data_IF_883504853134
#
_entry.id   IF_883504853134
#
_cell.length_a   1.000
_cell.length_b   1.000
_cell.length_c   1.000
_cell.angle_alpha   90.00
_cell.angle_beta   90.00
_cell.angle_gamma   90.00
#
_symmetry.space_group_name_H-M   'P 1'
#
loop_
_entity.id
_entity.type
_entity.pdbx_description
1 polymer ?
#
# COMPACT_ATOMS: atom_id res chain seq x y z
N UNK A 1 0.10 -19.45 8.57
CA UNK A 1 0.09 -18.48 7.34
C UNK A 1 -0.40 -17.44 7.26
N UNK A 2 0.17 -15.85 7.12
CA UNK A 2 -1.07 -14.83 7.42
C UNK A 2 -2.03 -15.01 6.33
N UNK A 3 -3.34 -14.55 6.83
CA UNK A 3 -4.37 -13.99 6.12
C UNK A 3 -4.70 -12.78 6.01
N UNK A 4 -4.69 -12.13 5.08
CA UNK A 4 -4.93 -11.00 4.88
C UNK A 4 -6.60 -10.64 4.27
N UNK A 5 -6.67 -9.61 4.86
CA UNK A 5 -8.34 -9.37 4.32
C UNK A 5 -8.53 -7.70 4.35
N UNK A 6 -8.56 -7.28 2.93
CA UNK A 6 -8.58 -6.09 2.53
C UNK A 6 -10.08 -5.47 2.49
N UNK A 7 -10.26 -4.53 3.01
CA UNK A 7 -11.61 -3.75 3.14
C UNK A 7 -11.18 -2.42 1.83
N UNK A 8 -12.23 -1.24 1.56
CA UNK A 8 -12.19 -0.60 1.46
C UNK A 8 -10.85 0.50 1.68
N UNK A 9 -10.81 0.62 2.98
CA UNK A 9 -10.48 1.73 3.81
C UNK A 9 -9.27 1.26 4.48
N UNK A 10 -9.00 0.02 4.64
CA UNK A 10 -8.14 -0.94 5.43
C UNK A 10 -7.40 -2.21 5.03
N UNK A 11 -6.35 -2.39 4.95
CA UNK A 11 -5.89 -3.83 5.41
C UNK A 11 -5.72 -3.98 6.51
N UNK A 12 -6.42 -5.51 6.69
CA UNK A 12 -5.81 -6.05 8.06
C UNK A 12 -5.17 -7.29 8.26
N UNK A 13 -4.24 -7.72 8.93
CA UNK A 13 -3.36 -8.91 8.63
C UNK A 13 -3.97 -9.65 10.12
N UNK A 14 -4.68 -10.88 9.60
CA UNK A 14 -4.85 -11.63 10.62
C UNK A 14 -3.67 -12.60 10.99
N UNK A 15 -3.38 -12.37 12.20
CA UNK A 15 -2.22 -13.28 13.14
C UNK A 15 -3.01 -14.73 13.58
N UNK A 16 -3.14 -15.49 13.39
CA UNK A 16 -3.64 -16.99 14.20
C UNK A 16 -2.57 -16.71 15.79
N UNK A 17 -3.71 -16.99 16.65
CA UNK A 17 -3.00 -17.53 17.95
C UNK A 17 -1.32 -17.71 17.95
N UNK A 18 -0.90 -18.65 17.11
CA UNK A 18 0.88 -19.13 17.38
C UNK A 18 1.58 -17.71 16.70
N UNK A 19 1.17 -17.48 15.76
CA UNK A 19 1.62 -15.79 14.89
C UNK A 19 1.86 -14.92 15.89
N UNK A 20 0.92 -14.82 16.60
CA UNK A 20 0.82 -13.76 17.71
C UNK A 20 1.61 -14.12 18.75
N UNK A 21 2.04 -15.18 19.15
CA UNK A 21 2.69 -15.79 20.43
C UNK A 21 4.20 -15.72 20.23
N UNK A 22 4.37 -16.45 18.63
CA UNK A 22 5.78 -16.06 18.03
C UNK A 22 6.39 -14.42 17.99
N UNK A 23 5.25 -13.51 17.28
CA UNK A 23 5.61 -12.26 17.15
C UNK A 23 4.98 -11.01 18.24
N UNK A 24 5.07 -11.69 19.65
CA UNK A 24 4.94 -10.98 20.79
C UNK A 24 4.09 -10.24 20.20
N UNK A 25 2.77 -9.92 19.45
CA UNK A 25 1.57 -8.76 19.68
C UNK A 25 0.78 -9.84 20.20
N UNK A 26 -0.26 -9.03 20.71
CA UNK A 26 -1.83 -9.54 21.22
C UNK A 26 -2.91 -9.15 20.31
N UNK A 27 -2.79 -8.17 19.73
CA UNK A 27 -3.46 -7.77 17.70
C UNK A 27 -3.16 -8.21 16.52
N UNK A 28 -4.12 -8.06 15.93
CA UNK A 28 -3.98 -8.22 14.26
C UNK A 28 -3.61 -6.84 14.06
N UNK A 29 -2.86 -6.80 13.25
CA UNK A 29 -2.56 -5.57 12.51
C UNK A 29 -3.63 -4.78 11.58
N UNK A 30 -3.95 -4.01 11.80
CA UNK A 30 -4.61 -2.94 10.84
C UNK A 30 -3.80 -1.94 10.39
N UNK A 31 -4.47 -1.67 9.09
CA UNK A 31 -3.30 -0.91 7.86
C UNK A 31 -4.63 0.26 7.31
N UNK A 32 -4.06 1.51 7.37
CA UNK A 32 -5.01 2.25 6.47
C UNK A 32 -4.54 2.13 5.13
N UNK A 33 -5.92 1.83 3.99
CA UNK A 33 -5.14 1.97 3.01
C UNK A 33 -4.63 2.93 2.15
N UNK A 34 -4.82 4.05 2.69
CA UNK A 34 -4.05 5.28 1.98
C UNK A 34 -2.81 5.17 2.23
N UNK A 35 -2.25 4.71 3.68
CA UNK A 35 -0.99 4.14 4.00
C UNK A 35 0.15 3.56 3.33
N UNK A 36 -0.54 2.50 2.29
CA UNK A 36 0.12 1.87 1.51
C UNK A 36 0.39 2.01 0.17
N UNK A 37 1.95 2.59 0.12
CA UNK A 37 2.60 3.02 -1.02
C UNK A 37 3.05 1.98 -2.12
N UNK A 38 3.57 0.95 -1.47
CA UNK A 38 3.79 -0.41 -2.42
C UNK A 38 3.40 -1.58 -1.87
N UNK A 39 3.44 -2.40 -3.02
CA UNK A 39 3.16 -3.67 -2.72
C UNK A 39 3.81 -4.72 -4.01
N UNK A 40 5.28 -5.64 -3.41
CA UNK A 40 6.03 -6.21 -4.05
C UNK A 40 5.70 -7.83 -3.57
N UNK A 41 5.74 -8.69 -4.48
CA UNK A 41 5.70 -9.90 -4.18
C UNK A 41 7.23 -10.46 -4.29
N UNK A 42 7.43 -11.08 -3.35
CA UNK A 42 8.75 -12.32 -3.37
C UNK A 42 8.78 -13.64 -3.10
N UNK A 43 9.76 -14.48 -3.41
CA UNK A 43 9.84 -15.66 -2.91
C UNK A 43 10.94 -16.08 -2.22
N UNK A 44 11.69 -15.18 -2.04
CA UNK A 44 13.07 -14.88 -0.73
C UNK A 44 12.16 -13.51 -0.07
N UNK A 45 12.11 -13.61 0.74
CA UNK A 45 11.42 -12.68 2.66
C UNK A 45 12.78 -12.78 2.95
N UNK A 46 13.55 -13.59 3.46
CA UNK A 46 15.01 -13.35 4.25
C UNK A 46 16.10 -11.99 3.53
N UNK A 47 15.70 -11.88 2.54
CA UNK A 47 16.55 -10.78 2.00
C UNK A 47 16.04 -8.93 2.19
N UNK A 48 14.86 -9.01 2.53
CA UNK A 48 14.12 -7.65 3.42
C UNK A 48 14.18 -7.59 4.47
N UNK A 49 14.98 -8.86 5.10
CA UNK A 49 15.51 -8.74 6.58
C UNK A 49 16.40 -7.49 7.05
N UNK A 50 15.97 -6.94 7.79
CA UNK A 50 16.88 -5.54 8.05
C UNK A 50 16.43 -5.06 9.71
N UNK A 51 17.94 -5.14 9.99
CA UNK A 51 17.69 -3.70 11.74
C UNK A 51 17.95 -5.18 12.08
N UNK A 52 17.74 -4.87 13.71
CA UNK A 52 17.39 -5.88 14.91
C UNK A 52 15.68 -5.99 15.67
N UNK A 53 16.11 -7.64 15.78
CA UNK A 53 14.57 -7.93 16.13
C UNK A 53 14.01 -7.56 17.91
N UNK A 54 13.44 -6.12 17.93
CA UNK A 54 12.61 -5.77 19.05
C UNK A 54 11.69 -5.48 19.64
N UNK A 55 10.51 -6.19 20.07
CA UNK A 55 10.54 -7.67 20.18
C UNK A 55 10.09 -8.70 19.14
N UNK A 56 10.66 -9.90 19.29
CA UNK A 56 10.47 -10.68 18.09
C UNK A 56 11.41 -12.11 18.25
N UNK A 57 11.17 -13.27 17.54
CA UNK A 57 11.40 -14.43 17.70
C UNK A 57 12.16 -14.46 16.57
N UNK A 58 13.38 -14.68 16.19
CA UNK A 58 14.39 -15.34 15.42
C UNK A 58 15.28 -16.91 15.45
N UNK A 59 15.00 -17.41 14.44
CA UNK A 59 15.37 -18.72 14.01
C UNK A 59 15.66 -18.34 12.43
N UNK A 60 17.08 -19.08 12.65
CA UNK A 60 17.60 -18.56 11.15
C UNK A 60 17.40 -19.02 9.95
N UNK A 61 17.05 -18.87 8.89
CA UNK A 61 16.39 -19.63 7.72
C UNK A 61 14.67 -20.28 8.03
N UNK A 62 14.37 -20.65 9.67
CA UNK A 62 12.83 -21.15 10.02
C UNK A 62 11.65 -20.23 10.08
N UNK A 63 11.99 -19.18 10.91
CA UNK A 63 11.37 -18.22 11.24
C UNK A 63 11.85 -16.52 11.58
N UNK A 64 11.52 -15.74 11.39
CA UNK A 64 11.47 -14.52 11.73
C UNK A 64 10.35 -13.39 12.14
N UNK A 65 10.12 -13.58 13.38
CA UNK A 65 8.58 -13.02 13.78
C UNK A 65 8.69 -11.75 15.01
N UNK A 66 8.02 -10.62 14.40
CA UNK A 66 8.09 -9.79 15.02
C UNK A 66 8.12 -8.51 14.85
N UNK A 67 8.92 -7.10 15.56
CA UNK A 67 9.15 -6.18 14.99
C UNK A 67 10.57 -6.06 14.83
N UNK A 68 10.91 -5.56 13.95
CA UNK A 68 12.60 -5.18 13.48
C UNK A 68 12.79 -3.72 13.51
N UNK A 69 13.80 -3.49 14.03
CA UNK A 69 13.91 -1.93 14.55
C UNK A 69 15.03 -2.03 13.30
N UNK A 70 15.04 -0.86 12.65
CA UNK A 70 16.35 -0.76 11.81
C UNK A 70 16.40 1.29 11.70
N UNK A 71 17.45 1.76 11.46
CA UNK A 71 17.99 3.33 10.53
C UNK A 71 16.64 4.46 10.47
N UNK A 72 15.65 3.77 9.55
CA UNK A 72 14.36 4.26 8.84
C UNK A 72 13.28 3.65 9.55
N UNK A 73 13.23 3.12 10.37
CA UNK A 73 12.09 2.90 11.34
C UNK A 73 11.48 1.31 11.74
N UNK A 74 10.34 1.47 11.88
CA UNK A 74 10.46 -0.05 12.50
C UNK A 74 9.57 -0.76 11.63
N UNK A 75 9.85 -2.12 11.03
CA UNK A 75 9.28 -3.39 10.20
C UNK A 75 8.51 -4.36 11.19
N UNK A 76 7.43 -4.79 10.78
CA UNK A 76 6.95 -5.72 11.48
C UNK A 76 7.05 -7.07 10.24
N UNK A 77 7.63 -8.17 11.08
CA UNK A 77 8.20 -9.35 10.21
C UNK A 77 7.51 -10.41 10.51
N UNK A 78 6.89 -11.41 9.59
CA UNK A 78 6.43 -12.31 9.60
C UNK A 78 6.75 -13.48 8.71
N UNK A 79 8.04 -13.88 8.33
CA UNK A 79 9.11 -14.84 7.71
C UNK A 79 9.00 -16.07 7.88
N UNK A 80 8.21 -17.37 7.00
CA UNK A 80 8.13 -18.02 7.14
C UNK A 80 8.91 -19.27 6.38
N UNK A 81 10.35 -19.62 6.86
CA UNK A 81 11.19 -20.73 5.25
C UNK A 81 11.38 -19.77 4.11
N UNK A 82 11.77 -19.95 3.14
CA UNK A 82 11.91 -19.59 1.42
C UNK A 82 9.84 -19.83 0.77
N UNK A 83 9.28 -19.13 1.10
CA UNK A 83 8.01 -19.16 0.95
C UNK A 83 7.26 -17.77 -0.03
N UNK A 84 6.52 -18.12 -0.67
CA UNK A 84 6.03 -16.83 -1.27
C UNK A 84 5.60 -16.01 -0.08
N UNK A 85 6.04 -14.52 -0.55
CA UNK A 85 5.83 -13.33 0.71
C UNK A 85 4.97 -12.04 -0.42
N UNK A 86 5.24 -11.85 0.59
CA UNK A 86 4.75 -10.00 0.35
C UNK A 86 5.38 -9.18 0.94
N UNK A 87 6.06 -8.00 0.44
CA UNK A 87 6.46 -7.23 1.18
C UNK A 87 5.82 -5.60 0.67
N UNK A 88 5.14 -4.66 2.22
CA UNK A 88 4.27 -4.19 1.83
C UNK A 88 5.42 -2.55 2.41
N UNK A 89 5.49 -1.63 2.01
CA UNK A 89 5.63 -0.41 2.13
C UNK A 89 4.71 0.57 2.62
N UNK A 90 4.86 1.13 3.79
CA UNK A 90 3.70 2.10 4.59
C UNK A 90 4.47 3.07 4.93
N UNK A 91 3.38 4.37 4.61
CA UNK A 91 3.78 5.86 4.85
C UNK A 91 2.86 6.06 6.15
N UNK A 92 3.01 6.89 7.21
CA UNK A 92 2.06 7.35 8.25
C UNK A 92 1.73 6.17 9.07
N UNK A 93 2.31 5.22 9.17
CA UNK A 93 2.00 3.99 9.77
C UNK A 93 2.66 3.32 11.16
N UNK A 94 2.61 2.85 11.88
CA UNK A 94 3.24 2.11 13.21
C UNK A 94 4.31 1.88 12.15
N UNK A 95 4.19 0.79 11.91
CA UNK A 95 4.95 0.11 10.83
C UNK A 95 5.65 0.83 9.61
N UNK A 96 6.84 1.32 9.13
CA UNK A 96 6.99 1.43 7.83
C UNK A 96 7.06 0.80 6.30
N UNK A 97 7.23 -1.09 7.06
CA UNK A 97 6.95 -1.92 6.32
C UNK A 97 6.69 -3.55 6.53
N UNK A 98 5.75 -3.86 5.82
CA UNK A 98 5.09 -5.38 6.37
C UNK A 98 6.45 -6.39 5.04
N UNK A 99 7.02 -7.42 6.05
CA UNK A 99 7.41 -8.37 5.25
C UNK A 99 6.88 -9.58 5.99
N UNK A 100 5.35 -9.92 4.74
CA UNK A 100 4.73 -11.51 5.51
C UNK A 100 4.70 -12.75 4.13
N UNK A 101 5.13 -13.77 5.26
CA UNK A 101 4.94 -15.10 4.71
C UNK A 101 3.31 -15.32 4.53
N UNK A 102 3.01 -15.27 2.97
CA UNK A 102 1.28 -15.62 2.75
C UNK A 102 1.09 -15.94 1.40
N UNK A 103 0.47 -16.84 1.13
CA UNK A 103 -0.10 -17.30 -0.54
C UNK A 103 -1.23 -15.99 -0.76
N UNK A 104 -1.87 -15.45 -0.03
CA UNK A 104 -2.62 -14.16 -0.34
C UNK A 104 -2.07 -13.29 -0.89
N UNK A 105 -0.88 -12.93 -1.52
CA UNK A 105 0.06 -11.87 -1.68
C UNK A 105 -0.34 -11.36 -3.16
N UNK A 106 -0.57 -12.48 -3.73
CA UNK A 106 -1.02 -12.29 -5.72
C UNK A 106 -2.25 -11.52 -5.53
N UNK A 107 -3.29 -11.89 -5.22
CA UNK A 107 -4.37 -11.22 -4.94
C UNK A 107 -4.31 -10.24 -3.92
N UNK A 108 -3.56 -9.83 -3.27
CA UNK A 108 -4.09 -8.61 -2.67
C UNK A 108 -3.40 -7.43 -3.55
N UNK A 109 -2.67 -7.64 -4.44
CA UNK A 109 -1.65 -7.17 -5.74
C UNK A 109 -2.62 -6.52 -6.58
N UNK A 110 -3.52 -7.79 -6.41
CA UNK A 110 -4.38 -7.56 -8.22
C UNK A 110 -5.52 -6.48 -7.30
N UNK A 111 -5.63 -6.65 -6.23
CA UNK A 111 -7.39 -5.85 -5.33
C UNK A 111 -6.88 -4.46 -5.53
N UNK A 112 -5.32 -4.29 -4.81
CA UNK A 112 -4.68 -2.69 -5.06
C UNK A 112 -5.04 -2.11 -6.39
N UNK A 113 -4.64 -2.72 -7.56
CA UNK A 113 -4.45 -2.37 -8.99
C UNK A 113 -5.76 -2.11 -9.25
N UNK A 114 -6.99 -3.03 -8.91
CA UNK A 114 -8.17 -3.05 -9.57
C UNK A 114 -9.32 -1.61 -8.93
N UNK A 115 -8.90 -1.53 -7.97
CA UNK A 115 -8.82 -0.26 -7.03
C UNK A 115 -8.52 1.10 -7.68
N UNK A 116 -7.28 1.67 -8.28
CA UNK A 116 -6.36 2.28 -8.37
C UNK A 116 -7.26 2.73 -10.01
N UNK A 117 -7.40 1.37 -10.97
CA UNK A 117 -8.00 1.49 -12.16
C UNK A 117 -8.99 2.17 -11.78
N UNK A 118 -9.95 1.97 -10.91
CA UNK A 118 -11.59 2.74 -10.37
C UNK A 118 -11.49 3.96 -10.31
N UNK A 119 -10.43 5.11 -9.23
CA UNK A 119 -10.63 5.49 -9.08
C UNK A 119 -9.98 6.62 -10.79
N UNK A 120 -9.08 6.43 -11.19
CA UNK A 120 -8.53 6.41 -12.52
C UNK A 120 -9.80 6.63 -13.56
N UNK A 121 -10.19 5.77 -13.90
CA UNK A 121 -11.86 5.98 -14.40
C UNK A 121 -12.68 7.23 -13.91
N UNK A 122 -13.16 7.02 -12.46
CA UNK A 122 -13.76 8.25 -12.16
C UNK A 122 -13.09 9.94 -12.59
N UNK A 123 -12.01 9.81 -12.08
CA UNK A 123 -11.38 11.36 -12.69
C UNK A 123 -11.12 11.47 -13.99
N UNK A 124 -11.20 10.47 -14.98
CA UNK A 124 -11.26 10.74 -16.35
C UNK A 124 -12.97 11.00 -16.62
N UNK A 125 -13.57 11.07 -16.38
CA UNK A 125 -15.41 11.06 -16.43
C UNK A 125 -15.44 12.61 -16.19
N UNK A 126 -14.93 12.43 -14.64
CA UNK A 126 -15.05 14.38 -14.52
C UNK A 126 -14.49 15.02 -14.80
N UNK A 127 -13.36 14.61 -15.64
CA UNK A 127 -12.23 15.50 -17.04
C UNK A 127 -13.39 15.73 -17.89
N UNK A 128 -13.89 14.84 -18.67
CA UNK A 128 -14.93 14.80 -19.67
C UNK A 128 -15.99 15.38 -19.46
N UNK A 129 -16.60 15.98 -18.45
CA UNK A 129 -17.86 16.41 -17.90
C UNK A 129 -17.34 18.06 -18.06
N UNK A 130 -16.15 18.36 -17.67
CA UNK A 130 -15.97 19.72 -17.30
C UNK A 130 -14.98 20.92 -18.42
N UNK A 131 -15.80 20.49 -19.41
CA UNK A 131 -15.48 21.70 -20.31
C UNK A 131 -16.20 22.96 -19.92
N UNK A 132 -15.90 23.66 -18.77
CA UNK A 132 -15.99 25.26 -19.29
C UNK A 132 -15.98 26.05 -20.81
N UNK A 133 -16.79 26.26 -21.00
CA UNK A 133 -16.76 26.84 -22.13
C UNK A 133 -16.03 28.69 -22.15
N UNK A 134 -14.84 28.41 -22.45
CA UNK A 134 -13.95 29.78 -22.51
C UNK A 134 -14.86 31.06 -23.84
N UNK A 135 -15.72 31.68 -22.92
CA UNK A 135 -16.42 32.53 -24.37
C UNK A 135 -15.38 32.99 -25.16
N UNK A 136 -15.58 33.27 -26.05
CA UNK A 136 -14.62 34.11 -27.01
C UNK A 136 -14.66 35.70 -26.69
N UNK A 137 -14.21 36.55 -26.89
CA UNK A 137 -14.94 38.01 -26.05
C UNK A 137 -15.25 38.72 -27.48
N UNK A 138 -16.77 38.61 -27.90
CA UNK A 138 -17.30 39.20 -28.94
C UNK A 138 -17.22 41.05 -29.12
N UNK A 139 -17.04 40.87 -30.31
CA UNK A 139 -16.84 42.30 -30.88
C UNK A 139 -16.87 43.96 -30.17
N UNK A 140 -16.26 44.47 -30.33
CA UNK A 140 -16.90 46.37 -30.62
C UNK A 140 -16.87 47.12 -31.78
N UNK A 141 -17.94 47.10 -32.40
CA UNK A 141 -18.47 47.76 -33.48
C UNK A 141 -17.75 48.97 -33.72
N UNK A 142 -17.45 49.40 -34.94
CA UNK A 142 -17.63 50.83 -35.07
C UNK A 142 -16.78 52.01 -35.58
N UNK A 143 -16.05 51.85 -37.02
CA UNK A 143 -15.70 53.38 -37.28
C UNK A 143 -15.96 53.55 -38.74
N UNK A 144 -16.93 53.96 -39.89
CA UNK A 144 -16.72 54.25 -40.94
C UNK A 144 -16.05 56.12 -40.98
N UNK A 145 -14.98 55.32 -42.20
CA UNK A 145 -14.14 57.19 -42.67
C UNK A 145 -15.13 56.82 -43.78
N UNK A 146 -15.62 58.44 -43.72
CA UNK A 146 -16.02 58.92 -45.09
C UNK A 146 -14.11 59.70 -46.16
N UNK A 147 -14.83 59.33 -47.71
CA UNK A 147 -13.56 59.85 -48.43
C UNK A 147 -14.01 61.26 -48.82
N UNK A 148 -12.59 62.32 -48.93
CA UNK A 148 -12.13 63.41 -49.32
C UNK A 148 -10.78 63.31 -50.05
#
# INVERSE_FOLDING_TARGET
MVTLLLDRTRLEVELSPLERAVSFRRDNLHIAREAIVKVQLTDDAWTWLRGVGSPGTHVPLVLAAGTWKSASGNDFVLIRRHKPSVVIDLEGAEFQRLVLTTRHGLALAQALRLDASSELAEVTDIAATGAIPVAEPSGTPGRKRKPS
#
